data_IF_404591083336
#
_entry.id   IF_404591083336
#
_cell.length_a   1.000
_cell.length_b   1.000
_cell.length_c   1.000
_cell.angle_alpha   90.00
_cell.angle_beta   90.00
_cell.angle_gamma   90.00
#
_symmetry.space_group_name_H-M   'P 1'
#
loop_
_entity.id
_entity.type
_entity.pdbx_description
1 polymer ?
#
# COMPACT_ATOMS: atom_id res chain seq x y z
N UNK A 1 15.09 27.22 3.44
CA UNK A 1 15.09 26.39 5.22
C UNK A 1 13.86 27.49 6.20
N UNK A 2 15.16 28.56 6.32
CA UNK A 2 14.61 29.45 7.50
C UNK A 2 13.37 30.30 7.20
N UNK A 3 12.97 30.75 6.09
CA UNK A 3 11.79 31.91 5.93
C UNK A 3 10.91 30.62 5.36
N UNK A 4 11.14 29.42 5.28
CA UNK A 4 9.71 28.27 5.08
C UNK A 4 9.23 27.97 6.19
N UNK A 5 10.37 27.97 7.34
CA UNK A 5 9.94 27.47 8.47
C UNK A 5 8.92 28.56 9.33
N UNK A 6 8.82 30.19 9.44
CA UNK A 6 8.76 30.77 9.80
C UNK A 6 7.58 31.30 9.11
N UNK A 7 7.04 30.99 7.77
CA UNK A 7 5.39 30.91 7.17
C UNK A 7 4.74 29.49 7.78
N UNK A 8 5.65 28.48 7.89
CA UNK A 8 4.70 27.38 8.51
C UNK A 8 4.39 27.35 9.72
N UNK A 9 5.15 28.38 10.69
CA UNK A 9 4.82 28.61 12.05
C UNK A 9 3.53 29.26 12.14
N UNK A 10 3.36 30.38 11.28
CA UNK A 10 2.34 31.33 11.29
C UNK A 10 1.02 30.24 10.61
N UNK A 11 0.63 29.23 10.44
CA UNK A 11 -0.27 28.06 9.48
C UNK A 11 -0.16 28.53 7.95
N UNK A 12 0.55 28.87 7.54
CA UNK A 12 0.98 29.09 5.81
C UNK A 12 1.04 27.91 5.39
N UNK A 13 0.61 27.52 4.12
CA UNK A 13 0.91 26.00 3.33
C UNK A 13 2.08 26.75 2.07
N UNK A 14 2.77 25.25 1.84
CA UNK A 14 3.57 25.04 0.65
C UNK A 14 2.79 25.19 -0.78
N UNK A 15 3.04 25.82 -1.37
CA UNK A 15 2.99 25.42 -2.74
C UNK A 15 3.37 23.70 -3.10
N UNK A 16 2.67 23.45 -4.28
CA UNK A 16 3.33 21.92 -4.51
C UNK A 16 4.59 21.85 -4.97
N UNK A 17 4.95 23.33 -6.25
CA UNK A 17 6.41 23.59 -6.16
C UNK A 17 7.38 23.44 -5.12
N UNK A 18 6.65 24.42 -4.33
CA UNK A 18 7.45 24.95 -3.01
C UNK A 18 8.21 23.59 -2.44
N UNK A 19 6.90 22.42 -1.93
CA UNK A 19 7.28 21.77 -1.48
C UNK A 19 7.89 20.37 -2.41
N UNK A 20 7.81 20.37 -3.58
CA UNK A 20 8.78 19.69 -4.22
C UNK A 20 10.07 20.06 -3.78
N UNK A 21 10.58 21.32 -4.30
CA UNK A 21 12.19 21.59 -3.90
C UNK A 21 12.41 21.95 -2.61
N UNK A 22 11.94 21.87 -1.38
CA UNK A 22 12.05 21.78 -0.72
C UNK A 22 12.13 20.10 -0.07
N UNK A 23 11.60 19.16 -0.46
CA UNK A 23 11.85 18.01 -0.50
C UNK A 23 13.42 17.16 -1.26
N UNK A 24 13.28 17.78 -2.41
CA UNK A 24 14.70 17.50 -3.23
C UNK A 24 15.83 18.25 -2.37
N UNK A 25 15.71 19.16 -1.67
CA UNK A 25 16.80 20.38 -0.97
C UNK A 25 16.98 19.22 0.42
N UNK A 26 16.13 18.88 1.17
CA UNK A 26 15.88 17.63 2.12
C UNK A 26 17.49 16.13 1.43
N UNK A 27 16.72 15.97 0.26
CA UNK A 27 17.44 14.55 -0.37
C UNK A 27 18.86 14.90 -0.40
N UNK A 28 19.06 16.43 -1.13
CA UNK A 28 20.19 16.62 -1.09
C UNK A 28 21.19 17.31 0.28
N UNK A 29 20.30 16.77 1.09
CA UNK A 29 21.07 17.15 2.73
C UNK A 29 21.72 18.52 2.67
N UNK A 30 20.91 19.53 2.12
CA UNK A 30 20.92 21.02 2.17
C UNK A 30 20.52 21.33 3.33
N UNK A 31 19.66 21.00 3.99
CA UNK A 31 19.31 21.45 5.72
C UNK A 31 19.92 20.71 7.15
N UNK A 32 20.21 21.54 7.56
CA UNK A 32 20.29 20.72 9.21
C UNK A 32 19.19 19.93 9.76
N UNK A 33 19.64 18.70 10.12
CA UNK A 33 18.76 17.88 10.93
C UNK A 33 17.39 18.61 11.86
N UNK A 34 18.05 19.62 12.53
CA UNK A 34 17.46 20.18 13.54
C UNK A 34 15.91 21.06 12.51
N UNK A 35 16.51 21.15 11.37
CA UNK A 35 15.31 22.33 10.15
C UNK A 35 14.26 21.21 10.34
N UNK A 36 14.99 20.02 9.42
CA UNK A 36 14.48 18.60 9.10
C UNK A 36 13.21 17.90 10.19
N UNK A 37 13.62 18.17 11.27
CA UNK A 37 13.00 17.98 12.42
C UNK A 37 11.89 18.97 12.85
N UNK A 38 12.04 20.42 12.66
CA UNK A 38 11.17 21.15 12.86
C UNK A 38 10.33 21.15 11.82
N UNK A 39 10.79 21.02 10.61
CA UNK A 39 9.50 20.67 9.36
C UNK A 39 8.96 19.07 9.68
N UNK A 40 9.20 18.56 10.26
CA UNK A 40 8.32 17.32 10.05
C UNK A 40 7.41 17.30 11.56
N UNK A 41 7.89 18.20 12.75
CA UNK A 41 6.97 18.23 13.59
C UNK A 41 5.75 19.31 13.17
N UNK A 42 5.94 20.05 12.37
CA UNK A 42 4.69 20.90 11.78
C UNK A 42 3.79 20.41 11.13
N UNK A 43 4.18 19.47 9.84
CA UNK A 43 3.35 18.59 9.61
C UNK A 43 2.53 17.31 10.84
N UNK A 44 3.50 16.80 11.56
CA UNK A 44 2.23 16.57 12.75
C UNK A 44 1.34 17.62 13.59
N UNK A 45 1.70 18.68 13.70
CA UNK A 45 1.18 19.25 14.25
C UNK A 45 -0.66 20.12 13.80
N UNK A 46 -0.49 20.30 12.10
CA UNK A 46 -1.19 20.45 11.56
C UNK A 46 -1.65 19.39 10.29
N UNK A 47 -2.35 19.23 9.88
CA UNK A 47 -3.14 18.90 8.26
C UNK A 47 -1.96 19.01 7.51
N UNK A 48 -1.46 18.14 6.82
CA UNK A 48 -0.92 18.37 5.50
C UNK A 48 -1.97 18.81 4.45
N UNK A 49 -1.67 19.71 3.22
CA UNK A 49 -2.72 19.78 2.50
C UNK A 49 -2.40 18.72 1.04
N UNK A 50 -2.98 19.48 0.38
CA UNK A 50 -3.13 18.09 -1.25
C UNK A 50 -1.96 18.71 -1.70
N UNK A 51 -1.76 19.60 -2.09
CA UNK A 51 -1.01 19.95 -3.06
C UNK A 51 0.63 20.32 -2.62
N UNK A 52 1.03 20.39 -1.13
CA UNK A 52 2.02 20.20 0.12
C UNK A 52 2.40 18.20 -0.61
N UNK A 53 1.54 17.30 -0.26
CA UNK A 53 1.49 16.06 -0.07
C UNK A 53 1.69 15.79 -1.88
N UNK A 54 1.49 16.01 -3.36
CA UNK A 54 1.73 15.92 -4.03
C UNK A 54 2.82 16.45 -4.20
N UNK A 55 3.43 17.60 -3.95
CA UNK A 55 4.70 18.36 -4.28
C UNK A 55 6.04 17.06 -3.88
N UNK A 56 5.78 16.63 -2.17
CA UNK A 56 6.67 15.80 -2.27
C UNK A 56 6.65 14.20 -2.40
N UNK A 57 5.18 13.93 -3.04
CA UNK A 57 5.18 13.26 -3.60
C UNK A 57 6.33 12.98 -5.09
N UNK A 58 6.09 14.22 -5.78
CA UNK A 58 6.97 14.44 -6.98
C UNK A 58 7.94 14.48 -7.49
N UNK A 59 8.70 15.12 -5.70
CA UNK A 59 10.24 14.88 -5.73
C UNK A 59 10.71 13.68 -5.19
N UNK A 60 10.10 12.68 -4.76
CA UNK A 60 10.26 11.13 -4.21
C UNK A 60 10.29 10.80 -5.40
N UNK A 61 9.54 10.51 -6.57
CA UNK A 61 9.66 10.44 -7.81
C UNK A 61 10.65 10.56 -8.62
N UNK A 62 10.49 11.73 -8.99
CA UNK A 62 11.89 12.36 -9.65
C UNK A 62 13.13 11.50 -9.02
N UNK A 63 12.90 11.33 -7.78
CA UNK A 63 14.72 10.54 -7.16
C UNK A 63 14.67 9.01 -7.30
N UNK A 64 13.48 8.82 -7.61
CA UNK A 64 13.35 7.09 -7.19
C UNK A 64 14.07 6.51 -8.49
N UNK A 65 14.52 5.86 -8.60
CA UNK A 65 15.19 4.67 -9.28
C UNK A 65 13.95 4.16 -10.49
N UNK A 66 13.70 4.67 -11.72
CA UNK A 66 12.49 4.68 -12.98
C UNK A 66 12.44 2.65 -12.97
N UNK A 67 11.17 2.44 -12.80
CA UNK A 67 11.10 1.04 -14.08
C UNK A 67 9.69 1.07 -14.61
N UNK A 68 9.64 0.73 -15.87
CA UNK A 68 8.90 0.78 -16.86
C UNK A 68 8.06 -0.38 -16.65
N UNK A 69 6.85 -0.55 -16.70
CA UNK A 69 6.01 -1.47 -16.30
C UNK A 69 4.44 -1.00 -16.77
N UNK A 70 4.76 0.46 -17.79
CA UNK A 70 3.25 0.67 -18.26
C UNK A 70 2.51 -0.21 -18.92
N UNK A 71 3.21 -1.30 -19.76
CA UNK A 71 2.51 -2.04 -20.51
C UNK A 71 1.76 -3.15 -20.03
N UNK A 72 2.04 -3.83 -18.89
CA UNK A 72 1.02 -4.31 -17.87
C UNK A 72 -0.46 -3.39 -17.54
N UNK A 73 0.13 -2.44 -17.69
CA UNK A 73 -1.19 -1.84 -16.55
C UNK A 73 -1.67 -2.16 -15.22
N UNK A 74 -0.80 -2.24 -14.90
CA UNK A 74 -0.88 -2.83 -13.74
C UNK A 74 -1.27 -2.53 -12.22
N UNK A 75 -1.74 -3.27 -11.27
CA UNK A 75 -2.75 -2.49 -9.91
C UNK A 75 -1.61 -2.67 -9.02
N UNK A 76 -1.23 -1.43 -8.04
CA UNK A 76 -0.62 -1.55 -6.60
C UNK A 76 -1.73 -1.75 -5.52
N UNK A 77 -1.60 -2.57 -4.97
CA UNK A 77 -2.77 -3.30 -3.57
C UNK A 77 -1.70 -2.87 -1.93
N UNK A 78 -2.27 -1.64 -1.59
CA UNK A 78 -1.42 -1.26 -0.47
C UNK A 78 -2.10 -0.86 0.51
N UNK A 79 -1.81 -0.69 2.33
CA UNK A 79 -1.96 -0.01 2.87
C UNK A 79 -1.16 0.95 3.19
N UNK A 80 -1.79 2.52 3.81
CA UNK A 80 -0.93 3.18 4.71
C UNK A 80 -0.05 2.57 5.67
N UNK A 81 -0.42 1.34 6.19
CA UNK A 81 0.17 1.19 7.57
C UNK A 81 -0.19 1.95 8.91
N UNK A 82 0.55 1.37 10.02
CA UNK A 82 0.17 2.44 10.95
C UNK A 82 -1.29 2.51 11.93
N UNK A 83 -1.73 1.73 11.09
CA UNK A 83 -3.58 1.63 11.79
C UNK A 83 -3.72 1.13 13.11
N UNK A 84 -2.33 0.85 13.48
CA UNK A 84 -1.93 -0.15 15.70
C UNK A 84 -2.83 -1.93 15.52
N UNK A 85 -2.95 -1.97 14.30
CA UNK A 85 -3.33 -3.48 14.09
C UNK A 85 -2.33 -4.19 13.89
N UNK A 86 -2.11 -5.52 14.44
CA UNK A 86 -1.25 -6.57 13.76
C UNK A 86 -1.98 -7.50 12.96
N UNK A 87 -2.88 -7.18 11.80
CA UNK A 87 -3.13 -7.84 11.37
C UNK A 87 -2.36 -8.69 10.56
N UNK A 88 -2.56 -10.02 9.97
CA UNK A 88 -1.94 -11.09 9.01
C UNK A 88 -1.96 -10.20 7.49
N UNK A 89 -0.70 -10.51 6.37
CA UNK A 89 -0.40 -9.74 5.26
C UNK A 89 -1.45 -10.12 4.30
N UNK A 90 -2.85 -9.39 4.76
CA UNK A 90 -4.08 -9.21 3.82
C UNK A 90 -3.66 -8.76 2.60
N UNK A 91 -3.29 -7.97 2.46
CA UNK A 91 -3.21 -7.08 1.37
C UNK A 91 -1.98 -7.89 -0.14
N UNK A 92 -0.66 -8.98 1.19
CA UNK A 92 -0.53 -9.37 -0.08
C UNK A 92 -1.03 -10.32 -0.23
N UNK A 93 -1.68 -11.53 0.39
CA UNK A 93 -2.09 -12.43 -0.25
C UNK A 93 -2.72 -12.13 -1.32
N UNK A 94 -4.05 -10.84 -1.05
CA UNK A 94 -4.67 -10.20 -2.30
C UNK A 94 -3.96 -10.36 -3.37
N UNK A 95 -3.10 -9.72 -3.63
CA UNK A 95 -1.79 -9.51 -4.63
C UNK A 95 -2.13 -10.78 -5.47
N UNK A 96 -2.04 -11.98 -4.80
CA UNK A 96 -1.60 -13.63 -5.37
C UNK A 96 -2.98 -13.82 -6.13
N UNK A 97 -4.21 -13.68 -4.85
CA UNK A 97 -5.49 -14.00 -5.86
C UNK A 97 -5.77 -13.23 -7.19
N UNK A 98 -5.24 -12.15 -7.36
CA UNK A 98 -5.70 -10.57 -8.25
C UNK A 98 -4.61 -11.02 -9.35
N UNK A 99 -3.45 -11.55 -9.17
CA UNK A 99 -2.83 -11.93 -9.99
C UNK A 99 -2.85 -13.64 -10.84
N UNK A 100 -3.44 -14.79 -9.66
CA UNK A 100 -4.11 -15.46 -10.60
C UNK A 100 -5.49 -15.63 -11.24
N UNK A 101 -6.02 -14.89 -10.56
CA UNK A 101 -7.38 -14.31 -11.49
C UNK A 101 -6.65 -13.90 -12.94
N UNK A 102 -5.89 -13.36 -13.42
CA UNK A 102 -5.17 -12.94 -14.74
C UNK A 102 -5.08 -11.63 -14.69
N UNK A 103 -4.82 -11.01 -13.68
CA UNK A 103 -4.51 -9.45 -13.89
C UNK A 103 -2.93 -9.52 -13.14
N UNK A 104 -2.30 -7.66 -13.55
CA UNK A 104 -1.45 -7.42 -13.49
C UNK A 104 -0.99 -6.80 -12.27
N UNK A 105 -0.20 -7.48 -11.35
CA UNK A 105 -0.20 -6.82 -9.76
C UNK A 105 1.86 -6.14 -9.53
N UNK A 106 1.28 -4.90 -9.65
CA UNK A 106 2.99 -4.27 -9.19
C UNK A 106 3.48 -3.75 -7.90
N UNK A 107 2.91 -4.63 -6.94
CA UNK A 107 3.11 -4.64 -4.87
C UNK A 107 4.04 -3.13 -5.02
N UNK A 108 3.83 -1.87 -4.40
CA UNK A 108 5.38 -1.33 -3.97
C UNK A 108 5.01 -1.48 -2.49
N UNK A 109 6.28 -2.11 -1.53
CA UNK A 109 5.98 -2.67 -0.38
C UNK A 109 7.90 -2.36 0.47
N UNK A 110 7.58 -2.47 1.81
CA UNK A 110 8.10 -2.38 2.81
C UNK A 110 8.24 -3.62 3.83
N UNK A 111 9.19 -3.38 4.66
CA UNK A 111 8.77 -4.33 6.34
C UNK A 111 7.68 -3.21 7.13
N UNK A 112 7.17 -3.76 7.95
CA UNK A 112 5.99 -3.55 8.76
C UNK A 112 6.79 -2.18 9.61
N UNK A 113 6.00 -0.93 9.52
CA UNK A 113 6.08 -0.08 10.35
C UNK A 113 5.77 -0.65 11.93
N UNK A 114 4.84 -1.13 12.68
CA UNK A 114 4.21 -1.05 13.63
C UNK A 114 3.92 -2.94 13.75
N UNK A 115 3.44 -3.56 12.21
CA UNK A 115 2.93 -5.13 12.76
C UNK A 115 4.43 -6.14 13.14
N UNK A 116 4.42 -7.21 13.69
CA UNK A 116 5.09 -8.14 13.46
C UNK A 116 5.53 -8.72 12.24
N UNK A 117 5.22 -8.66 11.15
CA UNK A 117 5.09 -8.94 9.88
C UNK A 117 4.31 -7.99 8.48
N UNK A 118 5.73 -7.24 8.06
CA UNK A 118 5.29 -6.57 6.80
C UNK A 118 5.43 -7.35 5.23
N UNK A 119 4.66 -7.04 4.49
CA UNK A 119 4.73 -7.29 3.08
C UNK A 119 6.06 -8.03 2.88
N UNK A 120 7.70 -7.27 3.16
CA UNK A 120 8.87 -7.55 3.09
C UNK A 120 9.01 -8.70 3.67
N UNK A 121 8.60 -9.46 5.11
CA UNK A 121 9.02 -9.76 5.75
C UNK A 121 8.71 -11.30 5.49
N UNK A 122 7.35 -10.95 5.36
CA UNK A 122 6.46 -12.68 5.19
C UNK A 122 7.22 -13.02 3.44
N UNK A 123 7.86 -11.78 2.67
CA UNK A 123 8.24 -12.46 1.23
C UNK A 123 10.02 -12.87 1.68
N UNK A 124 11.00 -12.31 2.10
CA UNK A 124 11.74 -13.22 3.00
C UNK A 124 11.91 -14.54 3.52
N UNK A 125 11.02 -14.28 4.17
CA UNK A 125 10.84 -15.45 5.02
C UNK A 125 10.64 -16.85 3.76
N UNK A 126 10.08 -16.48 2.56
CA UNK A 126 9.98 -17.44 1.79
C UNK A 126 10.94 -17.24 0.47
N UNK A 127 12.22 -16.53 0.92
CA UNK A 127 13.59 -17.05 0.20
C UNK A 127 13.68 -15.88 -1.12
N UNK A 128 12.81 -14.90 -1.15
CA UNK A 128 12.33 -14.01 -2.28
C UNK A 128 13.83 -12.81 -1.81
N UNK A 129 14.50 -12.85 -2.93
CA UNK A 129 15.84 -11.82 -2.52
C UNK A 129 15.43 -10.74 -3.37
N UNK A 130 15.22 -9.44 -3.00
CA UNK A 130 14.77 -8.42 -3.72
C UNK A 130 15.85 -7.75 -4.62
N UNK A 131 14.83 -7.17 -5.45
CA UNK A 131 16.41 -6.41 -6.43
C UNK A 131 15.70 -5.28 -6.89
N UNK A 132 16.34 -4.47 -7.61
CA UNK A 132 16.20 -3.49 -8.64
C UNK A 132 16.19 -3.63 -10.19
N UNK A 133 17.14 -4.77 -10.70
CA UNK A 133 16.84 -5.17 -11.83
C UNK A 133 15.93 -5.68 -12.70
N UNK A 134 15.54 -4.61 -13.57
CA UNK A 134 14.43 -4.60 -14.56
C UNK A 134 13.94 -5.30 -15.13
N UNK A 135 15.05 -6.53 -15.79
CA UNK A 135 15.20 -7.46 -16.62
C UNK A 135 13.95 -8.30 -15.43
N UNK A 136 14.90 -8.90 -14.96
CA UNK A 136 14.32 -9.86 -13.58
C UNK A 136 12.90 -9.58 -13.31
N UNK A 137 12.09 -7.94 -13.01
CA UNK A 137 11.25 -7.47 -12.57
C UNK A 137 10.22 -7.62 -13.53
N UNK A 138 10.46 -7.03 -14.82
CA UNK A 138 9.93 -7.46 -16.15
C UNK A 138 9.44 -8.58 -16.48
N UNK A 139 10.36 -9.91 -15.90
CA UNK A 139 9.99 -11.09 -16.13
C UNK A 139 9.02 -11.83 -15.22
N UNK A 140 9.38 -11.64 -13.93
CA UNK A 140 8.10 -12.15 -12.88
C UNK A 140 6.73 -11.42 -13.08
N UNK A 141 6.52 -10.22 -13.10
CA UNK A 141 5.09 -9.34 -13.79
C UNK A 141 4.31 -10.05 -15.02
N UNK A 142 5.71 -10.67 -16.03
CA UNK A 142 4.97 -11.23 -17.37
C UNK A 142 4.62 -12.46 -17.12
N UNK A 143 5.25 -13.35 -16.56
CA UNK A 143 5.11 -14.91 -16.32
C UNK A 143 4.70 -15.37 -15.26
N UNK A 144 4.40 -14.50 -14.11
CA UNK A 144 3.14 -14.68 -13.21
C UNK A 144 2.32 -13.75 -12.61
N UNK A 145 2.79 -12.75 -13.38
CA UNK A 145 1.31 -11.75 -13.02
C UNK A 145 1.38 -10.92 -11.91
N UNK A 146 2.71 -11.37 -11.22
CA UNK A 146 3.13 -10.34 -9.71
C UNK A 146 4.58 -9.80 -10.36
N UNK A 147 5.12 -8.94 -9.60
CA UNK A 147 6.07 -7.89 -8.89
C UNK A 147 6.45 -7.61 -8.13
N UNK A 148 7.25 -7.28 -7.07
CA UNK A 148 7.32 -6.71 -5.70
C UNK A 148 8.49 -5.69 -5.82
N UNK A 149 8.30 -4.81 -5.89
CA UNK A 149 9.15 -3.72 -5.67
C UNK A 149 9.06 -3.02 -4.03
N UNK A 150 10.53 -3.71 -3.65
CA UNK A 150 11.30 -2.78 -2.11
C UNK A 150 11.58 -1.86 -2.57
N UNK A 151 11.13 -1.04 -1.33
CA UNK A 151 10.97 0.60 -1.27
C UNK A 151 12.02 0.96 -1.10
N UNK A 152 13.02 0.52 -0.11
CA UNK A 152 14.41 0.68 0.02
C UNK A 152 15.56 0.79 -1.28
N UNK A 153 14.67 -0.11 -1.86
CA UNK A 153 15.81 -0.26 -3.31
C UNK A 153 15.46 0.75 -4.70
N UNK A 154 14.63 1.36 -4.17
CA UNK A 154 13.74 2.69 -5.35
C UNK A 154 13.59 3.52 -4.90
N UNK A 155 14.18 3.76 -3.98
CA UNK A 155 13.91 5.35 -3.21
C UNK A 155 15.33 5.84 -1.87
N UNK A 156 16.19 6.43 -3.11
CA UNK A 156 17.63 6.45 -1.94
C UNK A 156 17.57 8.01 -1.17
N UNK A 157 16.83 8.92 -1.88
CA UNK A 157 16.22 10.10 -1.05
C UNK A 157 15.36 9.68 0.14
N UNK A 158 15.25 8.40 0.65
CA UNK A 158 14.24 8.17 1.79
C UNK A 158 15.26 8.06 2.74
N UNK A 159 16.70 7.67 2.32
CA UNK A 159 17.60 7.14 3.49
C UNK A 159 17.85 8.81 3.97
N UNK A 160 18.09 9.59 3.82
CA UNK A 160 18.52 10.93 3.81
C UNK A 160 17.66 11.38 5.48
N UNK A 161 16.57 11.37 5.11
CA UNK A 161 15.35 11.05 6.60
C UNK A 161 15.05 10.57 7.52
N UNK A 162 15.71 9.18 6.94
CA UNK A 162 15.99 7.91 8.11
C UNK A 162 16.16 7.98 9.31
N UNK A 163 17.51 8.42 9.47
CA UNK A 163 18.13 8.77 10.79
C UNK A 163 17.28 9.75 11.73
N UNK A 164 16.85 11.14 11.08
CA UNK A 164 15.60 12.02 11.65
C UNK A 164 14.87 11.41 11.99
N UNK A 165 13.93 10.91 11.50
CA UNK A 165 12.74 9.71 11.65
C UNK A 165 12.46 8.69 12.60
N UNK A 166 13.70 7.81 12.66
CA UNK A 166 14.22 7.13 13.75
C UNK A 166 14.69 7.92 15.44
N UNK A 167 15.46 9.03 15.20
CA UNK A 167 15.83 9.88 16.60
C UNK A 167 14.24 10.78 16.48
N UNK A 168 13.32 10.94 16.31
CA UNK A 168 11.89 11.74 16.17
C UNK A 168 11.29 11.02 17.27
N UNK A 169 11.40 9.40 17.26
CA UNK A 169 10.67 8.10 17.37
C UNK A 169 8.62 8.62 17.39
N UNK A 170 8.52 9.03 16.52
CA UNK A 170 7.12 9.45 16.17
C UNK A 170 6.57 9.14 14.50
N UNK A 171 5.17 9.32 14.55
CA UNK A 171 5.18 8.97 12.63
C UNK A 171 5.02 11.00 12.31
N UNK A 172 5.54 10.34 10.60
CA UNK A 172 6.15 11.59 9.80
C UNK A 172 5.37 11.72 8.91
N UNK A 173 5.02 12.62 8.32
CA UNK A 173 4.55 12.91 6.80
C UNK A 173 5.32 12.16 5.74
N UNK A 174 6.18 11.16 5.89
CA UNK A 174 6.69 10.50 5.38
C UNK A 174 6.08 9.09 5.67
N UNK A 175 4.97 8.80 6.39
CA UNK A 175 4.64 7.65 6.57
C UNK A 175 3.08 7.88 5.56
N UNK A 176 2.57 8.69 5.12
CA UNK A 176 1.48 9.01 4.39
C UNK A 176 2.33 8.92 2.69
N UNK A 177 3.49 9.04 2.72
CA UNK A 177 3.65 9.45 1.52
C UNK A 177 4.26 7.46 0.52
N UNK A 178 4.66 6.78 1.45
CA UNK A 178 4.87 5.74 0.63
C UNK A 178 3.65 4.80 -0.26
N UNK A 179 2.73 5.02 -0.08
CA UNK A 179 1.42 4.16 -0.81
C UNK A 179 1.83 5.21 -2.43
N UNK A 180 2.04 6.09 -2.20
CA UNK A 180 2.16 7.12 -3.53
C UNK A 180 3.14 7.08 -4.79
N UNK A 181 4.35 6.58 -4.15
CA UNK A 181 5.24 6.85 -5.05
C UNK A 181 6.17 5.74 -5.32
N UNK A 182 4.71 4.29 -5.85
CA UNK A 182 5.29 2.85 -6.65
C UNK A 182 6.09 3.74 -7.65
N UNK A 183 7.20 3.29 -8.01
CA UNK A 183 8.25 3.78 -8.81
C UNK A 183 7.55 3.01 -10.80
N UNK A 184 6.61 2.43 -10.73
CA UNK A 184 6.36 1.63 -11.88
C UNK A 184 5.12 2.57 -12.43
N UNK A 185 4.91 3.52 -11.81
CA UNK A 185 3.41 4.62 -11.89
C UNK A 185 2.55 3.47 -12.04
N UNK A 186 2.46 2.92 -11.34
CA UNK A 186 0.69 1.98 -12.12
C UNK A 186 -0.17 2.44 -12.19
N UNK A 187 -1.14 2.21 -13.39
CA UNK A 187 -2.31 2.46 -13.30
C UNK A 187 -3.29 2.27 -12.54
N UNK A 188 -3.60 1.74 -12.07
CA UNK A 188 -4.59 1.50 -10.93
C UNK A 188 -3.86 1.27 -9.58
N UNK A 189 -4.93 1.88 -8.43
CA UNK A 189 -4.51 1.44 -7.19
C UNK A 189 -5.78 1.05 -6.51
N UNK A 190 -5.91 0.08 -5.30
CA UNK A 190 -6.47 -0.28 -4.32
C UNK A 190 -5.73 0.51 -3.01
N UNK A 191 -5.90 1.16 -1.93
CA UNK A 191 -5.43 1.95 -0.80
C UNK A 191 -6.35 1.67 -0.09
N UNK A 192 -5.85 1.47 0.87
CA UNK A 192 -6.12 0.82 2.31
C UNK A 192 -5.81 2.03 3.02
N UNK A 193 -6.54 2.69 4.18
CA UNK A 193 -6.17 4.16 5.13
C UNK A 193 -7.07 3.50 6.00
N UNK A 194 -6.40 3.87 7.46
CA UNK A 194 -7.04 3.92 8.72
C UNK A 194 -8.40 4.72 9.19
N UNK A 195 -8.44 5.74 8.54
CA UNK A 195 -9.79 6.58 8.57
C UNK A 195 -10.13 7.40 7.51
N UNK A 196 -11.63 8.03 8.23
CA UNK A 196 -12.02 8.90 6.64
C UNK A 196 -11.19 10.27 6.60
N UNK A 197 -10.43 10.57 7.28
CA UNK A 197 -9.84 12.07 7.32
C UNK A 197 -8.64 11.37 6.55
N UNK A 198 -8.01 10.51 6.47
CA UNK A 198 -6.65 10.09 4.96
C UNK A 198 -7.69 9.45 4.07
N UNK A 199 -8.67 8.68 4.05
CA UNK A 199 -9.25 8.67 2.96
C UNK A 199 -9.99 10.06 2.25
N UNK A 200 -10.28 10.92 2.68
CA UNK A 200 -10.47 12.47 1.96
C UNK A 200 -9.17 12.72 1.24
N UNK A 201 -8.11 12.77 1.79
CA UNK A 201 -7.08 13.18 1.67
C UNK A 201 -6.38 12.90 -0.12
N UNK A 202 -6.06 11.05 0.02
CA UNK A 202 -6.10 10.60 -0.60
C UNK A 202 -7.28 10.49 -1.80
N UNK A 203 -8.20 9.86 -1.79
CA UNK A 203 -9.08 10.51 -2.34
C UNK A 203 -8.62 11.28 -3.65
N UNK A 204 -8.52 12.63 -2.81
CA UNK A 204 -8.64 14.50 -3.79
C UNK A 204 -7.09 13.97 -3.94
N UNK A 205 -5.97 13.30 -3.94
CA UNK A 205 -4.32 12.84 -4.23
C UNK A 205 -4.63 12.30 -4.82
N UNK A 206 -5.37 10.94 -5.35
CA UNK A 206 -5.46 10.22 -6.44
C UNK A 206 -6.20 10.95 -7.62
N UNK A 207 -7.20 11.58 -7.25
CA UNK A 207 -7.79 12.45 -8.43
C UNK A 207 -6.95 13.09 -9.26
N UNK A 208 -5.85 13.68 -8.70
CA UNK A 208 -5.43 15.06 -9.08
C UNK A 208 -3.99 14.21 -10.28
N UNK A 209 -3.62 13.25 -9.49
CA UNK A 209 -3.00 11.95 -10.17
C UNK A 209 -3.41 11.46 -11.61
N UNK A 210 -4.50 11.16 -11.76
CA UNK A 210 -5.23 10.91 -12.84
C UNK A 210 -5.39 9.43 -12.75
N UNK A 211 -5.03 8.51 -11.76
CA UNK A 211 -4.85 6.64 -12.17
C UNK A 211 -6.52 6.25 -11.99
N UNK A 212 -6.61 5.31 -12.37
CA UNK A 212 -7.90 4.38 -11.35
C UNK A 212 -7.41 4.00 -10.13
N UNK A 213 -8.64 4.20 -8.91
CA UNK A 213 -7.91 4.16 -8.06
C UNK A 213 -9.76 3.75 -7.31
N UNK A 214 -9.47 2.85 -5.89
CA UNK A 214 -10.47 2.95 -4.98
C UNK A 214 -9.80 3.11 -3.53
N UNK A 215 -9.91 3.55 -2.83
CA UNK A 215 -9.80 3.69 -1.51
C UNK A 215 -10.62 3.47 -0.59
N UNK A 216 -10.17 2.18 0.44
CA UNK A 216 -10.92 2.01 1.18
C UNK A 216 -10.32 2.25 3.13
N UNK A 217 -11.58 2.29 3.67
CA UNK A 217 -11.26 1.98 5.01
C UNK A 217 -11.98 1.02 6.00
N UNK A 218 -12.02 0.48 6.99
CA UNK A 218 -13.44 -0.21 7.62
C UNK A 218 -13.41 1.08 8.66
N UNK A 219 -15.23 0.96 9.26
CA UNK A 219 -15.13 2.03 9.93
C UNK A 219 -14.13 1.79 11.89
N UNK A 220 -13.77 0.37 11.88
CA UNK A 220 -13.27 0.27 13.23
C UNK A 220 -11.96 0.69 13.25
N UNK A 221 -11.26 1.25 12.09
CA UNK A 221 -9.63 1.72 12.09
C UNK A 221 -9.11 0.62 11.18
N UNK A 222 -9.19 -0.09 10.52
CA UNK A 222 -8.16 -0.53 9.90
C UNK A 222 -8.14 -0.13 8.64
N UNK A 223 -7.16 -0.35 7.78
CA UNK A 223 -6.51 0.25 6.73
C UNK A 223 -6.23 -1.17 5.38
N UNK A 224 -7.71 -1.64 6.02
CA UNK A 224 -7.75 -3.21 4.75
C UNK A 224 -9.10 -2.86 4.65
N UNK A 225 -10.23 -3.82 4.24
CA UNK A 225 -11.32 -3.89 4.25
C UNK A 225 -10.99 -5.44 5.04
N UNK A 226 -11.72 -5.07 6.70
CA UNK A 226 -11.43 -6.48 7.68
C UNK A 226 -12.18 -7.09 7.73
N UNK A 227 -13.48 -7.12 6.94
CA UNK A 227 -14.68 -7.43 8.08
C UNK A 227 -15.24 -7.60 9.04
N UNK A 228 -14.59 -6.87 9.71
CA UNK A 228 -14.80 -7.03 11.28
C UNK A 228 -15.78 -5.52 11.76
N UNK A 229 -15.93 -4.77 10.58
CA UNK A 229 -17.30 -3.39 10.67
C UNK A 229 -17.62 -3.05 9.52
N UNK A 230 -18.63 -2.29 9.35
CA UNK A 230 -18.75 -1.91 7.76
C UNK A 230 -17.79 -1.36 7.27
N UNK A 231 -17.65 -1.18 5.98
CA UNK A 231 -16.34 -0.55 5.41
C UNK A 231 -16.79 0.52 4.34
N UNK A 232 -16.29 1.34 4.18
CA UNK A 232 -16.67 2.21 3.45
C UNK A 232 -15.43 2.27 2.06
N UNK A 233 -15.99 2.54 0.88
CA UNK A 233 -15.02 2.39 -0.59
C UNK A 233 -15.42 3.90 -1.36
N UNK A 234 -14.63 4.44 -1.91
CA UNK A 234 -14.48 5.99 -2.76
C UNK A 234 -13.21 5.36 -3.62
N UNK A 235 -14.03 5.44 -4.47
CA UNK A 235 -13.35 5.59 -6.49
C UNK A 235 -13.24 6.73 -7.31
N UNK A 236 -13.30 6.54 -8.24
CA UNK A 236 -12.69 8.11 -9.41
C UNK A 236 -14.40 8.49 -9.23
N UNK A 237 -15.40 7.35 -9.39
CA UNK A 237 -16.83 7.51 -9.86
C UNK A 237 -17.62 7.25 -8.62
N UNK A 238 -17.58 6.51 -7.54
CA UNK A 238 -18.70 6.43 -6.35
C UNK A 238 -17.84 6.39 -5.21
N UNK A 239 -18.91 6.60 -4.06
CA UNK A 239 -18.38 6.58 -2.78
C UNK A 239 -19.66 5.68 -2.28
N UNK A 240 -19.62 4.48 -1.09
CA UNK A 240 -20.37 3.89 -0.80
C UNK A 240 -20.21 3.69 0.46
N UNK A 241 -21.17 2.77 1.08
CA UNK A 241 -20.61 2.22 2.68
C UNK A 241 -21.16 0.41 2.60
N UNK A 242 -20.59 -0.78 2.48
CA UNK A 242 -20.53 -1.65 2.78
C UNK A 242 -20.76 -2.16 3.88
N UNK A 243 -21.64 -3.24 4.34
CA UNK A 243 -22.23 -3.94 5.49
C UNK A 243 -21.37 -5.09 4.65
N UNK A 244 -20.87 -6.33 5.30
CA UNK A 244 -20.41 -7.48 5.18
C UNK A 244 -21.25 -8.83 4.79
N UNK A 245 -22.36 -8.26 4.98
CA UNK A 245 -23.62 -8.81 4.77
C UNK A 245 -24.57 -8.73 3.72
N UNK A 246 -23.80 -7.82 3.11
CA UNK A 246 -24.12 -7.54 1.91
C UNK A 246 -23.69 -7.83 0.71
N UNK A 247 -22.36 -8.70 0.74
CA UNK A 247 -22.20 -9.00 0.23
C UNK A 247 -21.86 -10.68 0.43
N UNK A 248 -22.87 -11.40 1.39
CA UNK A 248 -23.01 -12.65 1.95
C UNK A 248 -21.91 -13.29 2.58
N UNK A 249 -21.18 -11.92 3.48
CA UNK A 249 -20.36 -12.55 4.16
C UNK A 249 -20.56 -12.26 5.69
N UNK A 250 -20.43 -12.86 6.65
CA UNK A 250 -20.11 -12.71 8.26
C UNK A 250 -18.71 -11.74 8.64
N UNK A 251 -19.73 -11.13 9.45
CA UNK A 251 -18.58 -10.22 9.77
C UNK A 251 -17.76 -10.59 11.22
N UNK A 252 -16.53 -10.72 11.05
CA UNK A 252 -15.21 -11.24 11.82
C UNK A 252 -15.19 -10.75 13.04
N UNK A 253 -14.78 -11.56 14.10
CA UNK A 253 -14.19 -10.74 15.76
C UNK A 253 -12.88 -10.80 15.13
N UNK A 254 -12.34 -9.21 15.26
CA UNK A 254 -11.09 -8.53 15.25
C UNK A 254 -9.79 -9.79 15.54
N UNK A 255 -10.14 -10.57 17.09
CA UNK A 255 -8.85 -11.81 17.09
C UNK A 255 -8.79 -12.46 15.79
N UNK A 256 -9.74 -12.84 15.08
CA UNK A 256 -9.96 -14.02 13.15
C UNK A 256 -8.34 -13.14 12.84
N UNK A 257 -8.41 -12.14 12.63
CA UNK A 257 -7.37 -11.48 11.72
C UNK A 257 -5.83 -11.21 12.26
N UNK A 258 -5.83 -11.48 13.69
CA UNK A 258 -4.47 -11.00 14.54
C UNK A 258 -3.19 -12.18 13.42
N UNK A 259 -2.34 -11.27 12.88
CA UNK A 259 -0.97 -11.96 12.29
C UNK A 259 -0.51 -12.50 12.82
N UNK A 260 -0.67 -12.97 13.94
CA UNK A 260 0.67 -13.56 14.78
C UNK A 260 2.00 -13.14 15.89
N UNK A 261 2.76 -13.55 16.62
CA UNK A 261 3.48 -12.90 17.47
C UNK A 261 4.98 -13.15 16.92
N UNK A 262 5.09 -13.82 15.55
CA UNK A 262 6.46 -13.84 15.06
C UNK A 262 6.76 -13.62 13.74
N UNK A 263 7.06 -13.65 12.93
CA UNK A 263 7.09 -13.67 11.52
C UNK A 263 7.14 -14.84 11.02
N UNK A 264 7.68 -15.69 11.75
CA UNK A 264 7.32 -17.51 11.08
C UNK A 264 5.95 -17.57 11.13
N UNK A 265 4.87 -17.18 12.13
CA UNK A 265 3.24 -17.52 12.86
C UNK A 265 3.09 -16.93 11.55
N UNK A 266 3.40 -15.42 11.12
CA UNK A 266 2.69 -14.31 9.76
C UNK A 266 2.77 -15.26 8.61
N UNK A 267 4.18 -15.95 8.72
CA UNK A 267 3.95 -16.36 6.76
C UNK A 267 3.30 -18.26 7.25
N UNK A 268 3.32 -18.33 8.35
CA UNK A 268 2.37 -20.05 8.43
C UNK A 268 0.71 -19.17 8.12
N UNK A 269 0.50 -18.36 8.27
CA UNK A 269 -0.97 -17.26 8.43
C UNK A 269 -0.97 -17.49 6.77
N UNK A 270 -0.16 -16.79 6.07
CA UNK A 270 0.05 -16.42 4.88
C UNK A 270 -0.13 -17.76 3.96
N UNK A 271 0.67 -18.91 4.38
CA UNK A 271 0.73 -20.22 3.60
C UNK A 271 -0.75 -20.83 3.75
N UNK A 272 -1.36 -20.54 4.57
CA UNK A 272 -2.71 -21.39 5.36
C UNK A 272 -3.70 -20.88 4.46
N UNK A 273 -3.61 -19.32 4.07
CA UNK A 273 -4.37 -18.46 3.23
C UNK A 273 -4.56 -19.35 1.74
N UNK A 274 -3.04 -18.96 1.42
CA UNK A 274 -3.27 -19.69 0.12
C UNK A 274 -3.38 -20.66 -0.58
N UNK A 275 -2.79 -22.06 0.65
CA UNK A 275 -3.28 -23.68 0.72
C UNK A 275 -4.64 -23.24 1.02
N UNK A 276 -5.26 -22.84 1.14
CA UNK A 276 -6.97 -22.62 1.06
C UNK A 276 -6.86 -23.91 2.78
N UNK A 277 -6.02 -23.41 3.51
CA UNK A 277 -6.52 -24.13 5.18
C UNK A 277 -6.83 -22.75 6.20
N UNK A 278 -6.69 -21.45 5.85
CA UNK A 278 -7.28 -20.66 6.55
C UNK A 278 -8.68 -20.99 6.84
N UNK A 279 -8.54 -20.04 8.16
CA UNK A 279 -10.22 -19.72 8.71
C UNK A 279 -11.09 -19.11 7.31
N UNK A 280 -12.56 -19.20 7.73
CA UNK A 280 -13.28 -18.32 6.61
C UNK A 280 -13.07 -17.31 7.17
N UNK A 281 -13.03 -16.84 8.00
CA UNK A 281 -12.65 -14.84 8.22
C UNK A 281 -11.55 -14.16 7.44
N UNK A 282 -10.57 -15.66 7.70
CA UNK A 282 -9.08 -14.88 6.72
C UNK A 282 -9.05 -15.02 5.15
N UNK A 283 -9.98 -16.15 5.04
CA UNK A 283 -10.13 -16.22 3.05
C UNK A 283 -10.91 -15.03 2.76
N UNK A 284 -12.12 -14.93 3.85
CA UNK A 284 -13.51 -13.99 2.77
C UNK A 284 -12.80 -12.40 3.26
N UNK A 285 -11.67 -12.27 4.08
CA UNK A 285 -11.23 -11.01 3.94
C UNK A 285 -10.29 -10.62 3.15
N UNK A 286 -9.72 -11.99 2.93
CA UNK A 286 -8.66 -11.73 1.50
C UNK A 286 -9.84 -11.77 -0.11
N UNK A 287 -10.70 -12.47 -0.04
CA UNK A 287 -11.18 -12.38 -1.29
C UNK A 287 -12.05 -10.97 -1.56
N UNK A 288 -12.43 -10.36 -0.56
CA UNK A 288 -13.01 -9.13 -0.89
C UNK A 288 -11.95 -8.58 -0.67
N UNK A 289 -10.61 -8.33 -0.37
CA UNK A 289 -9.85 -7.39 -0.80
C UNK A 289 -9.28 -7.40 -2.05
N UNK A 290 -9.05 -8.63 -2.71
CA UNK A 290 -8.87 -9.38 -3.87
C UNK A 290 -10.33 -8.76 -5.11
N UNK A 291 -11.52 -8.90 -4.42
CA UNK A 291 -12.25 -8.86 -5.15
C UNK A 291 -12.41 -6.76 -5.58
N UNK A 292 -12.31 -6.30 -4.73
CA UNK A 292 -11.96 -5.04 -4.69
C UNK A 292 -10.88 -4.30 -5.65
N UNK A 293 -9.48 -5.05 -5.65
CA UNK A 293 -8.46 -5.20 -6.49
C UNK A 293 -8.94 -4.92 -7.78
N UNK A 294 -9.68 -6.33 -7.87
CA UNK A 294 -10.40 -6.30 -9.40
C UNK A 294 -11.34 -5.44 -9.86
N UNK A 295 -12.32 -5.21 -8.92
CA UNK A 295 -12.81 -4.16 -9.65
C UNK A 295 -12.08 -2.76 -9.70
N UNK A 296 -11.25 -2.25 -9.16
CA UNK A 296 -10.29 -1.16 -9.48
C UNK A 296 -9.65 -1.13 -10.55
N UNK A 297 -9.53 -2.30 -11.14
CA UNK A 297 -9.48 -2.54 -12.44
C UNK A 297 -10.36 -2.19 -13.50
N UNK A 298 -11.66 -3.09 -13.39
CA UNK A 298 -12.54 -3.34 -13.83
C UNK A 298 -13.78 -2.90 -13.38
N UNK A 299 -14.03 -1.52 -13.15
CA UNK A 299 -15.10 -0.49 -12.89
C UNK A 299 -16.11 -1.18 -13.41
N UNK A 300 -16.55 -1.52 -14.49
CA UNK A 300 -17.99 -2.01 -15.35
C UNK A 300 -18.20 -3.17 -15.15
N UNK A 301 -17.49 -4.34 -14.33
CA UNK A 301 -17.49 -5.99 -13.50
C UNK A 301 -18.76 -4.90 -11.51
N UNK A 302 -19.60 -5.62 -11.81
CA UNK A 302 -20.54 -5.41 -10.13
C UNK A 302 -19.26 -6.29 -9.38
N UNK A 303 -19.23 -5.89 -8.27
CA UNK A 303 -18.57 -6.57 -6.91
C UNK A 303 -19.19 -8.04 -6.52
N UNK A 304 -19.77 -8.26 -6.26
CA UNK A 304 -20.21 -9.87 -6.58
C UNK A 304 -19.53 -10.91 -8.06
N UNK A 305 -19.48 -10.38 -8.95
CA UNK A 305 -18.75 -11.32 -10.30
C UNK A 305 -17.18 -10.77 -9.72
N UNK A 306 -16.64 -9.86 -9.14
CA UNK A 306 -15.42 -10.00 -9.27
C UNK A 306 -14.66 -10.69 -7.81
N UNK A 307 -15.94 -10.88 -7.02
CA UNK A 307 -15.80 -11.50 -5.47
C UNK A 307 -15.66 -13.37 -6.03
N UNK A 308 -16.64 -13.55 -7.38
CA UNK A 308 -16.73 -14.78 -7.18
C UNK A 308 -15.16 -15.50 -8.39
N UNK A 309 -14.72 -14.43 -9.58
CA UNK A 309 -13.39 -14.46 -9.88
C UNK A 309 -12.39 -14.77 -8.71
N UNK A 310 -12.00 -14.19 -7.74
CA UNK A 310 -11.37 -14.10 -6.65
C UNK A 310 -11.42 -15.33 -5.73
N UNK A 311 -12.74 -15.77 -5.28
CA UNK A 311 -12.74 -17.19 -5.20
C UNK A 311 -12.43 -18.08 -5.95
N UNK A 312 -12.96 -18.09 -7.14
CA UNK A 312 -12.73 -19.12 -8.19
C UNK A 312 -11.25 -19.43 -8.40
N UNK A 313 -9.75 -18.48 -8.24
CA UNK A 313 -8.62 -17.80 -7.90
C UNK A 313 -7.98 -18.59 -6.82
N UNK A 314 -8.55 -18.66 -5.76
CA UNK A 314 -8.15 -18.89 -4.56
C UNK A 314 -8.19 -20.37 -4.11
N UNK A 315 -9.79 -20.48 -4.28
CA UNK A 315 -10.10 -22.34 -4.49
C UNK A 315 -9.78 -23.60 -5.59
N UNK A 316 -9.27 -23.07 -6.93
CA UNK A 316 -8.80 -23.25 -7.40
C UNK A 316 -7.39 -23.60 -7.80
N UNK A 317 -6.48 -23.31 -6.24
CA UNK A 317 -5.60 -23.58 -6.12
C UNK A 317 -4.67 -22.90 -7.12
N UNK A 318 -5.10 -21.88 -8.20
CA UNK A 318 -4.16 -20.51 -9.01
C UNK A 318 -3.36 -19.98 -8.14
N UNK A 319 -4.06 -19.06 -6.56
CA UNK A 319 -3.13 -18.40 -6.43
C UNK A 319 -2.09 -19.12 -5.50
N UNK A 320 -2.16 -20.31 -4.99
CA UNK A 320 -0.34 -20.68 -4.57
C UNK A 320 -0.12 -21.27 -5.43
N UNK A 321 -0.20 -21.92 -6.95
CA UNK A 321 0.68 -21.97 -7.74
C UNK A 321 1.19 -20.84 -8.46
N UNK A 322 0.62 -19.85 -8.52
CA UNK A 322 0.87 -18.29 -9.21
C UNK A 322 2.02 -17.84 -7.94
N UNK A 323 1.74 -18.02 -6.65
CA UNK A 323 2.94 -17.84 -5.89
C UNK A 323 4.24 -18.44 -5.75
N UNK A 324 4.21 -19.31 -5.33
CA UNK A 324 5.22 -20.80 -5.93
C UNK A 324 6.33 -20.42 -7.26
N UNK A 325 5.15 -20.09 -8.51
CA UNK A 325 5.97 -19.71 -9.39
C UNK A 325 6.76 -18.20 -9.05
N UNK A 326 6.36 -17.21 -8.29
CA UNK A 326 6.27 -16.07 -8.86
C UNK A 326 8.07 -16.53 -7.46
N UNK A 327 7.81 -16.92 -6.32
CA UNK A 327 8.90 -17.45 -5.60
C UNK A 327 9.96 -18.12 -6.69
N UNK A 328 9.60 -19.17 -7.11
CA UNK A 328 10.95 -19.65 -8.18
C UNK A 328 11.54 -18.73 -9.24
N UNK A 329 10.78 -17.34 -9.40
CA UNK A 329 11.59 -16.45 -10.46
C UNK A 329 11.95 -15.36 -9.52
N UNK A 330 12.04 -15.80 -8.12
CA UNK A 330 12.53 -14.58 -7.63
C UNK A 330 13.65 -14.90 -5.95
N UNK A 331 14.43 -16.27 -6.08
CA UNK A 331 15.00 -16.28 -4.99
C UNK A 331 16.27 -16.52 -5.13
#
# INVERSE_FOLDING_TARGET
MKAILERLYQHDTLSRAEAHDLLLGIADKMYHDAQVASLLTVYRMRDIRVDELLGFRDALIERALPIDLNEFAALDIVGTGGDGKNTFNISTCACFVVAAAGYKVAKHGNYGASSVSGASTVLEHHGIKFTNDTDKLKRSIDQCGMVYLHAPLFHPALAAVGPIRRAMKVKTIFNLLGPLVNPSHTAYQLLGVANLQQMRLYTNVLQKIGIGFTVVTSLDGYDEISLTDNFKVMSNHSESIYRPSQLGLVMAPPQALHGGDTPEAAAQIFDNVLRGKATDFQRDCVLTNAAFGIHTICQDKDIDTCLEEARAALLSGKALKTFEHFVALNS
#
